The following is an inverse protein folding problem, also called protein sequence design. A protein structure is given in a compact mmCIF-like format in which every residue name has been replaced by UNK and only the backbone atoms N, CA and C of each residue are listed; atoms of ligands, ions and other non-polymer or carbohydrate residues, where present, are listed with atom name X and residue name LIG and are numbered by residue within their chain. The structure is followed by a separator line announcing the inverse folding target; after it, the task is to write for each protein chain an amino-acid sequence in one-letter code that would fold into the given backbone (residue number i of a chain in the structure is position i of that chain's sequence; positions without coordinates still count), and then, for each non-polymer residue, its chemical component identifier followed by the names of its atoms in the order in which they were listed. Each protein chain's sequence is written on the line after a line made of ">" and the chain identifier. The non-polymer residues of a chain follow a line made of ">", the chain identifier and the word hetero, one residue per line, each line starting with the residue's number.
data_IF_101396822761
#
_entry.id   IF_101396822761
#
_cell.length_a   1.000
_cell.length_b   1.000
_cell.length_c   1.000
_cell.angle_alpha   90.00
_cell.angle_beta   90.00
_cell.angle_gamma   90.00
#
_symmetry.space_group_name_H-M   'P 1'
#
loop_
_entity.id
_entity.type
_entity.pdbx_description
1 polymer ?
#
# COMPACT_ATOMS: atom_id res chain seq x y z
N UNK A 1 -1.56 -4.31 -28.06
CA UNK A 1 0.08 -4.52 -26.76
C UNK A 1 -0.19 -4.21 -25.59
N UNK A 2 0.22 -5.10 -24.98
CA UNK A 2 0.33 -4.65 -23.15
C UNK A 2 1.90 -4.33 -22.49
N UNK A 3 1.92 -3.36 -21.92
CA UNK A 3 3.46 -3.29 -21.24
C UNK A 3 3.31 -3.95 -20.20
N UNK A 4 4.52 -4.85 -19.94
CA UNK A 4 4.98 -5.56 -18.70
C UNK A 4 5.59 -4.50 -17.70
N UNK A 5 5.35 -4.36 -16.24
CA UNK A 5 6.08 -3.68 -15.74
C UNK A 5 6.33 -4.52 -14.15
N UNK A 6 7.49 -4.69 -14.06
CA UNK A 6 8.09 -5.21 -12.55
C UNK A 6 7.86 -4.35 -11.54
N UNK A 7 7.86 -4.51 -10.39
CA UNK A 7 7.50 -3.40 -9.13
C UNK A 7 8.17 -4.22 -8.26
N UNK A 8 9.52 -3.55 -7.64
CA UNK A 8 10.26 -4.10 -6.44
C UNK A 8 10.90 -2.90 -6.00
N UNK A 9 11.00 -2.86 -4.42
CA UNK A 9 11.79 -2.21 -3.20
C UNK A 9 11.67 -2.91 -2.03
N UNK A 10 13.13 -2.14 -1.57
CA UNK A 10 13.33 -2.77 -0.50
C UNK A 10 12.52 -2.89 0.39
N UNK A 11 12.50 -4.00 1.41
CA UNK A 11 11.66 -4.53 2.35
C UNK A 11 11.14 -3.24 3.66
N UNK A 12 12.98 -2.51 3.82
CA UNK A 12 12.64 -1.34 4.91
C UNK A 12 12.06 -0.30 4.54
N UNK A 13 12.35 0.52 3.11
CA UNK A 13 11.32 1.42 2.53
C UNK A 13 10.11 0.98 2.35
N UNK A 14 9.59 -0.41 2.67
CA UNK A 14 7.99 -0.68 2.71
C UNK A 14 7.29 -0.32 3.93
N UNK A 15 6.05 0.35 4.18
CA UNK A 15 5.69 0.31 5.26
C UNK A 15 4.43 -1.13 5.43
N UNK A 16 4.75 -1.92 5.40
CA UNK A 16 3.56 -3.33 5.47
C UNK A 16 2.97 -3.12 6.55
N UNK A 17 1.64 -2.88 6.64
CA UNK A 17 0.63 -2.64 7.37
C UNK A 17 -0.16 -4.25 7.15
N UNK A 18 -0.19 -5.25 6.52
CA UNK A 18 -0.54 -6.51 6.37
C UNK A 18 0.56 -7.69 7.16
N UNK A 19 1.50 -7.76 6.83
CA UNK A 19 2.27 -9.00 7.05
C UNK A 19 3.59 -8.25 8.07
N UNK A 20 3.31 -7.59 8.43
CA UNK A 20 4.32 -7.10 9.28
C UNK A 20 3.54 -6.89 10.88
N UNK A 21 4.13 -7.32 11.77
CA UNK A 21 3.24 -6.43 13.08
C UNK A 21 4.30 -5.78 13.33
N UNK A 22 5.21 -5.64 12.87
CA UNK A 22 5.79 -4.10 13.36
C UNK A 22 5.84 -3.54 12.91
N UNK A 23 5.85 -3.18 12.02
CA UNK A 23 4.93 -1.95 11.03
C UNK A 23 4.03 -1.68 11.36
N UNK A 24 2.98 -2.73 11.93
CA UNK A 24 1.35 -2.04 12.49
C UNK A 24 1.67 -1.65 13.56
N UNK A 25 2.39 -2.23 14.38
CA UNK A 25 2.40 -1.45 16.06
C UNK A 25 3.47 0.15 16.07
N UNK A 26 4.21 0.50 14.87
CA UNK A 26 4.88 1.10 14.57
C UNK A 26 3.70 2.43 14.21
N UNK A 27 3.28 2.01 13.26
CA UNK A 27 1.82 2.76 12.46
C UNK A 27 0.97 3.43 13.34
N UNK A 28 0.08 2.03 14.37
CA UNK A 28 -0.63 2.63 15.71
C UNK A 28 0.28 3.56 16.39
N UNK A 29 1.46 3.44 16.76
CA UNK A 29 2.01 4.14 17.78
C UNK A 29 2.04 5.75 17.11
N UNK A 30 1.99 5.92 15.90
CA UNK A 30 2.11 7.35 15.07
C UNK A 30 0.57 7.73 14.89
N UNK A 31 -0.27 7.17 14.67
CA UNK A 31 -2.08 7.33 14.88
C UNK A 31 -2.10 7.91 16.19
N UNK A 32 -1.78 7.00 17.59
CA UNK A 32 -2.00 7.64 18.63
C UNK A 32 -1.71 8.94 19.24
N UNK A 33 -0.47 9.52 18.45
CA UNK A 33 -0.12 10.98 18.74
C UNK A 33 -0.68 11.52 17.80
N UNK A 34 -1.49 11.53 17.04
CA UNK A 34 -2.48 12.47 16.28
C UNK A 34 -3.57 12.51 16.96
N UNK A 35 -4.27 11.81 17.98
CA UNK A 35 -5.11 11.38 19.21
C UNK A 35 -5.43 12.19 20.49
N UNK A 36 -3.30 12.84 20.20
CA UNK A 36 -3.70 13.76 21.71
C UNK A 36 -2.56 14.69 21.65
N UNK A 37 -2.88 15.94 22.54
CA UNK A 37 -2.14 16.96 22.66
C UNK A 37 -2.16 18.26 21.73
N UNK A 38 -1.05 18.65 21.76
CA UNK A 38 -0.93 19.55 20.71
C UNK A 38 -1.28 19.48 18.95
N UNK A 39 -0.79 18.05 18.89
CA UNK A 39 -0.65 17.32 17.33
C UNK A 39 -1.76 17.19 16.92
N UNK A 40 -2.96 17.07 17.74
CA UNK A 40 -3.98 16.47 17.79
C UNK A 40 -5.16 17.87 16.98
N UNK A 41 -4.95 18.66 17.93
CA UNK A 41 -5.20 20.32 17.66
C UNK A 41 -4.53 20.76 16.28
N UNK A 42 -3.42 20.55 16.24
CA UNK A 42 -2.59 20.65 14.78
C UNK A 42 -2.96 20.04 13.48
N UNK A 43 -3.69 18.55 13.88
CA UNK A 43 -4.48 17.84 13.43
C UNK A 43 -5.61 18.35 12.52
N UNK A 44 -6.49 18.60 13.49
CA UNK A 44 -8.15 18.77 13.19
C UNK A 44 -7.80 20.45 12.83
N UNK A 45 -7.03 21.19 12.83
CA UNK A 45 -7.29 22.77 12.36
C UNK A 45 -7.01 21.91 10.95
N UNK A 46 -6.24 21.33 10.01
CA UNK A 46 -5.99 20.80 8.87
C UNK A 46 -6.55 20.20 8.25
N UNK A 47 -6.87 18.78 8.59
CA UNK A 47 -8.04 17.54 8.32
C UNK A 47 -8.92 17.66 9.10
N UNK A 48 -10.06 17.24 8.49
CA UNK A 48 -11.42 17.14 9.42
C UNK A 48 -11.02 16.38 10.75
N UNK A 49 -12.25 16.14 11.42
CA UNK A 49 -11.98 15.76 13.12
C UNK A 49 -11.81 14.36 12.96
N UNK A 50 -11.73 13.70 11.96
CA UNK A 50 -11.88 11.97 11.54
C UNK A 50 -10.41 11.87 11.04
N UNK A 51 -9.67 11.13 11.72
CA UNK A 51 -8.22 10.33 11.51
C UNK A 51 -8.58 9.60 10.92
N UNK A 52 -7.44 9.35 9.53
CA UNK A 52 -7.81 8.23 8.50
C UNK A 52 -6.41 8.33 8.21
N UNK A 53 -5.90 6.91 7.46
CA UNK A 53 -4.88 6.57 7.60
C UNK A 53 -3.69 7.45 6.47
N UNK A 54 -5.18 7.97 4.86
CA UNK A 54 -4.24 9.24 4.30
C UNK A 54 -4.39 9.79 4.95
N UNK A 55 -4.69 10.94 5.54
CA UNK A 55 -4.21 11.92 6.33
C UNK A 55 -3.27 11.67 7.26
N UNK A 56 -2.69 10.85 7.58
CA UNK A 56 -1.94 10.52 8.55
C UNK A 56 -0.56 10.23 7.54
N UNK A 57 -0.82 9.80 6.43
CA UNK A 57 0.52 9.50 5.83
C UNK A 57 0.65 10.55 4.75
N UNK A 58 -0.12 11.27 4.14
CA UNK A 58 0.08 12.60 3.99
C UNK A 58 0.66 13.64 4.87
N UNK A 59 0.35 13.92 6.23
CA UNK A 59 0.70 14.97 7.00
C UNK A 59 2.58 14.54 7.13
N UNK A 60 2.76 13.13 7.27
CA UNK A 60 4.53 12.34 7.34
C UNK A 60 4.89 12.85 6.40
N UNK A 61 4.16 12.81 4.87
CA UNK A 61 5.12 12.67 4.03
C UNK A 61 5.75 14.35 3.61
N UNK A 62 4.68 15.25 4.01
CA UNK A 62 5.43 16.66 4.14
C UNK A 62 5.61 17.21 4.88
N UNK A 63 6.06 16.30 6.25
CA UNK A 63 6.93 16.86 7.38
C UNK A 63 8.34 16.26 6.52
N UNK A 64 8.35 15.02 5.95
CA UNK A 64 9.77 14.37 5.50
C UNK A 64 10.47 15.40 4.30
N UNK A 65 9.43 15.95 3.49
CA UNK A 65 9.40 16.96 2.62
C UNK A 65 10.09 18.34 2.93
N UNK A 66 9.95 18.54 4.32
CA UNK A 66 10.41 20.00 5.48
C UNK A 66 11.60 19.00 6.10
N UNK A 67 12.38 18.09 5.56
CA UNK A 67 13.34 17.97 6.30
C UNK A 67 13.45 17.43 7.71
N UNK A 68 11.98 16.95 8.08
CA UNK A 68 12.23 16.22 9.44
C UNK A 68 12.59 14.61 9.03
N UNK A 69 12.96 13.92 9.35
CA UNK A 69 12.87 12.53 9.71
C UNK A 69 11.79 11.58 9.92
N UNK A 70 10.99 12.07 10.09
CA UNK A 70 9.69 11.13 10.69
C UNK A 70 9.16 10.06 9.55
N UNK A 71 9.46 9.67 8.64
CA UNK A 71 8.23 8.88 7.99
C UNK A 71 9.72 8.29 6.49
N UNK A 72 10.73 7.37 6.99
CA UNK A 72 11.43 7.04 5.76
C UNK A 72 11.08 5.96 4.93
N UNK A 73 9.60 5.63 4.56
CA UNK A 73 9.35 4.63 3.93
C UNK A 73 8.53 5.25 2.50
N UNK A 74 8.89 4.89 1.27
CA UNK A 74 8.66 4.89 -0.27
C UNK A 74 7.51 4.45 -0.34
N UNK A 75 6.65 3.34 0.09
CA UNK A 75 5.33 3.09 -0.44
C UNK A 75 4.93 2.43 0.84
N UNK A 76 3.78 2.27 1.00
CA UNK A 76 2.81 1.46 1.52
C UNK A 76 2.33 0.17 1.08
N UNK A 77 2.18 -0.74 2.24
CA UNK A 77 1.52 -1.78 1.82
C UNK A 77 0.13 -2.16 2.39
N UNK A 78 -1.06 -1.94 2.10
CA UNK A 78 -2.06 -2.27 3.23
C UNK A 78 -3.28 -3.13 1.97
N UNK A 79 -4.02 -3.40 2.96
CA UNK A 79 -5.33 -4.89 2.84
C UNK A 79 -6.59 -4.10 2.70
N UNK A 80 -7.46 -4.47 1.65
CA UNK A 80 -8.81 -4.26 1.53
C UNK A 80 -9.61 -5.30 1.98
N UNK A 81 -11.12 -4.63 2.15
CA UNK A 81 -11.81 -5.84 3.25
C UNK A 81 -12.28 -6.74 2.21
N UNK A 82 -12.31 -6.91 0.94
CA UNK A 82 -12.38 -7.52 -0.05
C UNK A 82 -12.02 -8.53 0.50
N UNK A 83 -12.59 -9.83 0.68
CA UNK A 83 -12.10 -10.81 0.52
C UNK A 83 -13.27 -11.89 -0.32
N UNK A 84 -13.02 -12.98 -0.98
CA UNK A 84 -13.68 -14.14 -1.87
C UNK A 84 -14.09 -15.47 -1.08
N UNK A 85 -13.35 -15.73 -0.03
CA UNK A 85 -13.90 -16.89 0.67
C UNK A 85 -13.25 -16.72 2.22
N UNK A 86 -14.32 -16.80 2.83
CA UNK A 86 -14.20 -16.80 4.62
C UNK A 86 -14.19 -18.31 4.88
N UNK A 87 -13.43 -18.32 6.01
CA UNK A 87 -13.25 -20.35 6.35
C UNK A 87 -13.38 -19.91 8.14
N UNK A 88 -14.45 -20.57 8.73
CA UNK A 88 -14.30 -20.46 10.05
C UNK A 88 -12.97 -21.30 10.94
N UNK A 89 -12.43 -20.87 12.09
CA UNK A 89 -11.43 -21.59 12.87
C UNK A 89 -12.15 -22.53 12.98
N UNK A 90 -13.12 -22.64 14.14
CA UNK A 90 -14.48 -23.42 14.55
C UNK A 90 -15.69 -24.10 14.53
N UNK A 91 -15.97 -25.60 14.13
CA UNK A 91 -17.62 -25.50 14.30
C UNK A 91 -18.35 -24.64 15.57
N UNK A 92 -19.80 -24.47 15.37
CA UNK A 92 -20.27 -24.02 16.39
C UNK A 92 -20.92 -22.26 16.76
N UNK A 93 -20.37 -21.38 15.70
CA UNK A 93 -20.59 -19.99 15.63
C UNK A 93 -19.89 -18.87 15.54
N UNK A 94 -18.90 -19.61 16.41
CA UNK A 94 -17.57 -18.58 16.66
C UNK A 94 -17.18 -17.07 15.93
N UNK A 95 -17.17 -16.15 16.05
CA UNK A 95 -17.04 -15.20 14.37
C UNK A 95 -15.19 -15.33 13.95
N UNK A 96 -14.54 -15.69 14.61
CA UNK A 96 -12.94 -16.18 13.95
C UNK A 96 -13.16 -16.62 12.70
N UNK A 97 -12.84 -16.07 11.70
CA UNK A 97 -12.44 -16.42 10.59
C UNK A 97 -11.10 -15.86 9.31
N UNK A 98 -10.71 -16.61 8.82
CA UNK A 98 -9.69 -16.66 7.98
C UNK A 98 -10.49 -16.34 6.48
N UNK A 99 -9.73 -14.62 5.87
CA UNK A 99 -10.08 -15.18 4.61
C UNK A 99 -9.06 -15.62 3.38
N UNK A 100 -9.58 -15.96 2.71
CA UNK A 100 -8.50 -17.59 1.73
C UNK A 100 -8.15 -16.46 0.89
N UNK A 101 -8.82 -15.14 0.24
CA UNK A 101 -8.00 -14.17 -1.15
C UNK A 101 -8.49 -13.43 -0.55
N UNK A 102 -7.03 -13.01 -0.19
CA UNK A 102 -7.35 -10.84 0.31
C UNK A 102 -6.35 -10.66 -1.12
N UNK A 103 -6.94 -9.30 -1.06
CA UNK A 103 -6.57 -7.98 -2.32
C UNK A 103 -5.57 -7.37 -1.09
N UNK A 104 -4.38 -7.77 -1.60
CA UNK A 104 -3.18 -6.72 -0.78
C UNK A 104 -3.15 -5.40 -1.70
N UNK A 105 -3.12 -3.86 -1.64
CA UNK A 105 -2.52 -3.17 -2.66
C UNK A 105 -1.24 -2.51 -1.81
N UNK A 106 -0.30 -2.17 -2.96
CA UNK A 106 1.01 -0.90 -2.89
C UNK A 106 0.74 -0.21 -3.46
N UNK A 107 0.68 1.25 -2.59
CA UNK A 107 0.92 2.31 -3.10
C UNK A 107 2.47 3.15 -2.64
N UNK A 108 3.20 3.48 -4.42
CA UNK A 108 4.68 3.55 -4.11
C UNK A 108 4.52 5.18 -4.32
N UNK A 109 4.86 5.93 -3.63
CA UNK A 109 5.04 7.11 -3.69
C UNK A 109 6.04 7.63 -5.27
N UNK A 110 5.44 8.68 -5.49
CA UNK A 110 6.05 9.10 -7.13
C UNK A 110 7.43 9.36 -6.62
N UNK A 111 7.94 10.35 -5.88
CA UNK A 111 9.33 10.10 -5.43
C UNK A 111 10.32 9.16 -5.52
N UNK A 112 9.57 7.83 -5.48
CA UNK A 112 10.12 6.73 -5.57
C UNK A 112 10.14 5.51 -6.64
N UNK A 113 8.79 5.97 -7.30
CA UNK A 113 7.94 5.56 -9.07
C UNK A 113 9.08 4.79 -9.77
N UNK A 114 10.27 5.88 -10.34
CA UNK A 114 11.33 5.91 -11.15
C UNK A 114 12.26 4.18 -10.88
N UNK A 115 12.42 4.22 -9.36
CA UNK A 115 13.00 3.19 -8.38
C UNK A 115 12.77 2.19 -8.53
N UNK A 116 11.33 2.44 -8.20
CA UNK A 116 10.66 0.93 -7.62
C UNK A 116 9.80 0.37 -8.88
N UNK A 117 9.16 0.84 -10.03
CA UNK A 117 8.81 0.68 -11.78
C UNK A 117 9.91 0.10 -12.52
N UNK A 118 9.78 -0.77 -13.07
CA UNK A 118 10.66 -0.75 -13.93
C UNK A 118 10.13 -1.73 -15.05
N UNK A 119 9.90 -1.03 -16.38
CA UNK A 119 9.38 -1.61 -17.85
C UNK A 119 10.10 -3.03 -17.63
N UNK A 120 9.67 -3.95 -18.12
CA UNK A 120 10.07 -5.12 -18.35
C UNK A 120 9.67 -5.70 -20.01
N UNK A 121 8.69 -5.76 -20.37
CA UNK A 121 8.38 -5.73 -22.01
C UNK A 121 7.25 -5.88 -22.46
N UNK A 122 6.97 -5.21 -23.97
CA UNK A 122 5.73 -5.71 -24.37
C UNK A 122 5.12 -6.54 -24.77
N UNK A 123 3.91 -7.32 -24.30
CA UNK A 123 3.14 -8.56 -24.15
C UNK A 123 2.04 -8.47 -25.28
N UNK A 124 1.98 -9.73 -26.43
CA UNK A 124 1.14 -9.48 -27.36
C UNK A 124 -0.26 -11.06 -26.58
N UNK A 125 -1.60 -10.66 -26.60
CA UNK A 125 -2.22 -11.93 -26.21
C UNK A 125 -1.95 -12.61 -27.34
N UNK A 126 -2.07 -13.29 -27.23
CA UNK A 126 -1.71 -15.14 -28.22
C UNK A 126 -2.87 -14.45 -29.59
N UNK A 127 -3.91 -14.07 -29.39
CA UNK A 127 -5.47 -14.21 -30.22
C UNK A 127 -5.04 -12.56 -30.66
N UNK A 128 -4.33 -11.89 -30.73
CA UNK A 128 -3.51 -10.79 -31.90
C UNK A 128 -2.54 -10.76 -32.35
N UNK A 129 -2.07 -12.07 -32.14
CA UNK A 129 -1.23 -12.93 -33.45
C UNK A 129 -1.96 -13.93 -34.39
N UNK A 130 -2.81 -13.62 -34.15
CA UNK A 130 -3.46 -14.69 -35.20
C UNK A 130 -3.82 -14.14 -35.82
N UNK A 131 -3.33 -13.81 -37.28
CA UNK A 131 -3.49 -13.46 -38.29
C UNK A 131 -2.32 -12.86 -38.94
N UNK A 132 -1.51 -12.37 -37.95
CA UNK A 132 0.14 -11.67 -38.36
C UNK A 132 0.83 -12.44 -38.48
N UNK A 133 0.74 -13.30 -39.74
CA UNK A 133 2.19 -13.75 -40.84
C UNK A 133 2.99 -12.85 -40.96
N UNK A 134 4.09 -12.76 -40.26
CA UNK A 134 5.69 -12.24 -41.11
C UNK A 134 5.51 -10.55 -41.66
N UNK A 135 5.73 -9.58 -40.98
CA UNK A 135 6.69 -8.38 -41.48
C UNK A 135 7.07 -8.19 -40.28
N UNK A 136 8.56 -8.12 -39.86
CA UNK A 136 9.21 -7.41 -38.80
C UNK A 136 10.59 -8.79 -38.86
N UNK A 137 10.84 -8.84 -39.86
CA UNK A 137 12.67 -9.89 -39.89
C UNK A 137 13.87 -8.59 -40.41
#
# INVERSE_FOLDING_TARGET
>A
MISKFDISMPKNQVLDLIDSVEDQLHFRKIVDCFSKGALKEAYEQRFNSEICVSSVLTWLREERALGHDVFPYGAVRAKDSHAEKRLRFLPGGRREELNLVERHQMCVYNEFKDAAVTFDCFVHPAHFMDGYDGALA
#
